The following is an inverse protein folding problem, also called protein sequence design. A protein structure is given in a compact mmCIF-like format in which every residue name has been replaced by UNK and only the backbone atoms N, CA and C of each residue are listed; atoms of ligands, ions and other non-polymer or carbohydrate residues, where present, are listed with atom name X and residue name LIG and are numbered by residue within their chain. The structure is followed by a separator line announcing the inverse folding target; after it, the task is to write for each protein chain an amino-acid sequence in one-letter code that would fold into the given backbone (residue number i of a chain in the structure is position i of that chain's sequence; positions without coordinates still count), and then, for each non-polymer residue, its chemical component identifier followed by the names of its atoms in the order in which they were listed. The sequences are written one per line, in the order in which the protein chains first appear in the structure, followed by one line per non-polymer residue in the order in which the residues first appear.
data_IF_106788168503
#
_entry.id   IF_106788168503
#
_cell.length_a   1.000
_cell.length_b   1.000
_cell.length_c   1.000
_cell.angle_alpha   90.00
_cell.angle_beta   90.00
_cell.angle_gamma   90.00
#
_symmetry.space_group_name_H-M   'P 1'
#
loop_
_entity.id
_entity.type
_entity.pdbx_description
1 polymer ?
#
# COMPACT_ATOMS: atom_id res chain seq x y z
N UNK A 1 44.10 -18.14 -9.48
CA UNK A 1 42.50 -18.13 -9.75
C UNK A 1 41.76 -18.26 -8.73
N UNK A 2 40.96 -17.28 -7.71
CA UNK A 2 40.20 -17.36 -6.97
C UNK A 2 39.14 -16.25 -6.02
N UNK A 3 38.81 -15.41 -7.45
CA UNK A 3 38.68 -13.91 -7.22
C UNK A 3 37.06 -13.62 -7.40
N UNK A 4 36.25 -14.17 -8.41
CA UNK A 4 35.08 -14.36 -9.04
C UNK A 4 33.88 -15.05 -7.88
N UNK A 5 34.12 -16.23 -6.94
CA UNK A 5 33.16 -16.62 -6.12
C UNK A 5 32.98 -15.08 -5.19
N UNK A 6 33.75 -14.96 -4.40
CA UNK A 6 33.54 -14.04 -3.60
C UNK A 6 32.39 -12.95 -3.57
N UNK A 7 32.46 -11.96 -4.55
CA UNK A 7 31.69 -11.17 -5.07
C UNK A 7 30.08 -11.38 -4.90
N UNK A 8 29.89 -12.00 -5.53
CA UNK A 8 28.36 -12.72 -5.80
C UNK A 8 27.94 -12.98 -3.95
N UNK A 9 28.48 -13.33 -3.58
CA UNK A 9 27.68 -13.46 -1.87
C UNK A 9 27.95 -12.32 -1.01
N UNK A 10 29.06 -11.43 -1.00
CA UNK A 10 29.19 -10.37 -0.61
C UNK A 10 28.19 -9.37 -1.10
N UNK A 11 27.13 -9.00 -2.34
CA UNK A 11 26.33 -8.09 -3.19
C UNK A 11 24.93 -8.87 -2.60
N UNK A 12 25.11 -10.21 -2.56
CA UNK A 12 23.52 -11.10 -1.77
C UNK A 12 23.47 -10.36 0.23
N UNK A 13 24.63 -10.66 0.37
CA UNK A 13 24.63 -10.08 1.74
C UNK A 13 24.18 -8.52 1.93
N UNK A 14 25.15 -7.66 0.98
CA UNK A 14 24.75 -6.22 1.15
C UNK A 14 23.17 -5.91 0.65
N UNK A 15 22.84 -6.72 -0.57
CA UNK A 15 21.39 -6.98 -0.37
C UNK A 15 20.32 -7.35 0.91
N UNK A 16 20.64 -8.19 1.02
CA UNK A 16 19.84 -8.79 2.60
C UNK A 16 19.98 -7.64 3.66
N UNK A 17 21.09 -6.75 3.88
CA UNK A 17 20.66 -6.21 4.62
C UNK A 17 20.34 -4.67 4.55
N UNK A 18 20.61 -4.04 3.54
CA UNK A 18 19.90 -3.04 3.01
C UNK A 18 18.50 -3.23 2.96
N UNK A 19 17.98 -4.26 2.24
CA UNK A 19 16.44 -4.44 2.29
C UNK A 19 15.44 -4.51 3.60
N UNK A 20 16.45 -5.11 4.71
CA UNK A 20 16.30 -4.74 6.34
C UNK A 20 16.51 -2.94 6.69
N UNK A 21 16.33 -2.53 5.80
CA UNK A 21 16.66 -0.74 6.18
C UNK A 21 17.93 -0.53 6.61
N UNK A 22 19.10 -1.38 7.24
CA UNK A 22 20.34 -0.74 7.62
C UNK A 22 21.12 0.07 6.72
N UNK A 23 22.08 1.00 7.59
CA UNK A 23 22.58 2.35 6.84
C UNK A 23 24.21 1.51 6.31
N UNK A 24 24.42 2.29 5.52
CA UNK A 24 25.67 2.11 4.70
C UNK A 24 26.61 2.17 5.53
N UNK A 25 26.67 2.37 6.70
CA UNK A 25 27.75 2.75 7.59
C UNK A 25 27.61 1.85 8.73
N UNK A 26 26.79 1.06 9.19
CA UNK A 26 26.57 -0.08 9.45
C UNK A 26 26.85 -1.53 8.56
N UNK A 27 26.55 -1.37 7.67
CA UNK A 27 26.79 -2.65 6.84
C UNK A 27 28.30 -2.47 6.52
N UNK A 28 28.99 -1.49 6.56
CA UNK A 28 30.28 -1.34 6.14
C UNK A 28 31.46 -1.70 7.58
N UNK A 29 30.88 -1.60 8.50
CA UNK A 29 31.73 -2.22 9.85
C UNK A 29 30.79 -3.57 9.60
N UNK A 30 29.68 -4.14 9.72
CA UNK A 30 29.03 -5.27 9.58
C UNK A 30 30.29 -6.15 8.95
N UNK A 31 29.80 -5.77 7.26
CA UNK A 31 30.50 -6.48 6.42
C UNK A 31 32.41 -6.38 5.66
N UNK A 32 32.98 -5.17 6.62
CA UNK A 32 34.54 -4.67 6.14
C UNK A 32 34.00 -4.24 4.39
N UNK A 33 32.83 -3.91 4.12
CA UNK A 33 33.13 -3.56 2.96
C UNK A 33 33.35 -1.92 2.96
N UNK A 34 33.82 -1.14 1.89
CA UNK A 34 33.90 0.26 2.25
C UNK A 34 32.38 0.88 1.59
N UNK A 35 32.42 2.10 2.31
CA UNK A 35 31.36 2.86 2.25
C UNK A 35 30.86 3.36 0.34
N UNK A 36 32.41 3.86 -0.37
CA UNK A 36 32.22 4.23 -1.64
C UNK A 36 31.96 2.49 -2.34
N UNK A 37 32.30 1.59 -2.28
CA UNK A 37 31.95 0.38 -2.55
C UNK A 37 30.36 -0.18 -2.74
N UNK A 38 29.87 -0.20 -1.58
CA UNK A 38 28.42 -0.22 -1.42
C UNK A 38 27.60 0.94 -1.90
N UNK A 39 27.68 2.27 -2.27
CA UNK A 39 26.84 3.11 -3.13
C UNK A 39 27.01 2.60 -4.52
N UNK A 40 27.80 2.37 -5.00
CA UNK A 40 28.43 1.70 -5.96
C UNK A 40 27.43 0.48 -6.78
N UNK A 41 27.33 -0.54 -5.55
CA UNK A 41 26.30 -1.78 -5.96
C UNK A 41 25.28 -1.27 -5.45
N UNK A 42 25.03 -0.26 -4.98
CA UNK A 42 23.20 0.10 -4.99
C UNK A 42 23.08 0.10 -5.88
N UNK A 43 23.97 1.38 -6.76
CA UNK A 43 23.52 1.40 -8.22
C UNK A 43 23.41 0.58 -9.02
N UNK A 44 24.55 -0.33 -9.22
CA UNK A 44 24.43 -1.37 -10.07
C UNK A 44 23.70 -2.35 -9.85
N UNK A 45 22.79 -3.02 -8.66
CA UNK A 45 22.01 -3.76 -8.39
C UNK A 45 21.05 -3.19 -7.69
N UNK A 46 20.35 -2.07 -8.63
CA UNK A 46 18.64 -1.50 -7.61
C UNK A 46 18.04 -2.10 -7.80
N UNK A 47 17.74 -2.85 -9.07
CA UNK A 47 16.40 -3.94 -9.63
C UNK A 47 16.44 -4.36 -8.22
N UNK A 48 17.28 -5.24 -8.18
CA UNK A 48 17.58 -6.70 -6.97
C UNK A 48 17.39 -6.17 -5.60
N UNK A 49 17.97 -5.26 -5.35
CA UNK A 49 17.53 -3.98 -3.92
C UNK A 49 16.16 -3.49 -3.69
N UNK A 50 15.29 -2.97 -4.93
CA UNK A 50 14.30 -3.16 -4.61
C UNK A 50 13.14 -4.15 -4.34
N UNK A 51 13.63 -5.03 -5.36
CA UNK A 51 13.03 -6.30 -5.25
C UNK A 51 12.91 -7.05 -3.97
N UNK A 52 13.95 -6.67 -3.41
CA UNK A 52 14.30 -7.47 -1.89
C UNK A 52 13.76 -6.51 -1.27
N UNK A 53 13.70 -5.41 -1.28
CA UNK A 53 12.91 -4.27 -0.19
C UNK A 53 11.24 -4.27 -0.66
N UNK A 54 11.05 -5.14 -1.44
CA UNK A 54 9.69 -4.96 -1.75
C UNK A 54 9.23 -6.01 -0.96
N UNK A 55 10.26 -7.26 -0.73
CA UNK A 55 9.46 -8.83 0.10
C UNK A 55 9.80 -8.41 1.44
N UNK A 56 10.71 -7.84 1.54
CA UNK A 56 11.10 -7.54 2.96
C UNK A 56 9.73 -6.67 3.58
N UNK A 57 9.38 -5.56 3.21
CA UNK A 57 8.01 -4.73 3.22
C UNK A 57 6.86 -5.64 3.07
N UNK A 58 6.67 -6.39 2.20
CA UNK A 58 5.53 -7.53 2.26
C UNK A 58 5.18 -8.39 3.10
N UNK A 59 6.46 -8.90 3.18
CA UNK A 59 6.78 -10.02 4.73
C UNK A 59 6.23 -9.38 5.93
N UNK A 60 6.98 -8.24 5.94
CA UNK A 60 6.40 -7.33 7.70
C UNK A 60 4.74 -7.25 7.41
N UNK A 61 4.53 -6.40 6.12
CA UNK A 61 2.67 -6.28 6.09
C UNK A 61 1.77 -7.65 6.62
N UNK A 62 2.64 -8.65 6.09
CA UNK A 62 1.64 -10.16 6.22
C UNK A 62 2.06 -10.62 7.78
N UNK A 63 3.09 -10.51 8.26
CA UNK A 63 3.04 -10.81 9.76
C UNK A 63 2.01 -10.39 10.24
N UNK A 64 1.90 -8.76 10.17
CA UNK A 64 0.87 -8.06 11.03
C UNK A 64 -0.93 -7.71 10.33
N UNK A 65 -1.04 -8.68 9.50
CA UNK A 65 -2.44 -8.85 8.51
C UNK A 65 -2.37 -7.30 8.10
N UNK A 66 -1.77 -6.46 7.68
CA UNK A 66 -1.67 -5.32 7.07
C UNK A 66 -1.27 -4.92 5.66
N UNK A 67 -1.33 -6.07 5.09
CA UNK A 67 -1.43 -6.30 3.76
C UNK A 67 -2.90 -5.51 3.03
N UNK A 68 -2.80 -4.88 1.86
CA UNK A 68 -4.10 -4.06 1.08
C UNK A 68 -5.30 -4.69 1.30
N UNK A 69 -4.83 -6.26 0.60
CA UNK A 69 -6.55 -7.05 1.03
C UNK A 69 -6.99 -7.57 2.64
N UNK A 70 -6.01 -7.82 3.52
CA UNK A 70 -6.32 -7.87 5.10
C UNK A 70 -7.31 -6.45 5.48
N UNK A 71 -6.52 -5.38 5.22
CA UNK A 71 -7.01 -4.25 5.85
C UNK A 71 -8.31 -4.05 4.86
N UNK A 72 -8.28 -3.79 3.86
CA UNK A 72 -10.14 -4.08 2.92
C UNK A 72 -10.95 -4.86 3.57
N UNK A 73 -10.10 -5.99 3.74
CA UNK A 73 -11.37 -6.76 4.43
C UNK A 73 -11.62 -6.19 6.00
N UNK A 74 -10.78 -5.94 7.07
CA UNK A 74 -10.93 -5.69 7.90
C UNK A 74 -11.73 -4.21 8.00
N UNK A 75 -11.77 -3.46 7.29
CA UNK A 75 -12.14 -2.12 7.35
C UNK A 75 -13.92 -2.52 6.97
N UNK A 76 -14.25 -3.17 5.64
CA UNK A 76 -15.21 -3.89 5.24
C UNK A 76 -16.13 -4.10 6.02
N UNK A 77 -15.84 -5.37 7.13
CA UNK A 77 -16.22 -5.85 8.54
C UNK A 77 -16.96 -4.78 9.35
N UNK A 78 -15.89 -4.57 9.66
CA UNK A 78 -16.54 -2.72 10.76
C UNK A 78 -17.10 -1.80 10.34
N UNK A 79 -17.52 -1.91 8.72
CA UNK A 79 -18.52 -0.92 8.18
C UNK A 79 -19.84 -1.48 7.99
N UNK A 80 -19.59 -2.38 7.67
CA UNK A 80 -20.84 -3.57 7.57
C UNK A 80 -21.27 -3.41 9.35
N UNK A 81 -20.65 -3.68 10.71
CA UNK A 81 -20.94 -3.57 11.75
C UNK A 81 -21.83 -2.34 11.75
N UNK A 82 -21.17 -0.82 11.84
CA UNK A 82 -21.69 0.33 11.69
C UNK A 82 -22.89 0.44 11.28
N UNK A 83 -23.16 -0.13 9.69
CA UNK A 83 -24.44 -0.24 8.75
C UNK A 83 -25.43 -0.82 9.37
N UNK A 84 -25.15 -1.82 10.16
CA UNK A 84 -26.10 -2.59 10.91
C UNK A 84 -26.26 -2.27 12.34
N UNK A 85 -25.82 -1.04 12.79
CA UNK A 85 -26.31 -0.72 14.16
C UNK A 85 -27.16 0.06 13.52
N UNK A 86 -26.47 1.02 12.29
CA UNK A 86 -27.70 2.46 11.88
C UNK A 86 -28.91 1.96 11.38
N UNK A 87 -28.77 1.31 10.85
CA UNK A 87 -30.28 0.46 10.35
C UNK A 87 -31.08 -0.12 11.46
N UNK A 88 -30.53 -0.31 12.97
CA UNK A 88 -30.85 -0.99 14.00
C UNK A 88 -32.11 0.47 14.68
N UNK A 89 -31.02 1.68 14.58
CA UNK A 89 -31.37 2.57 15.59
C UNK A 89 -32.39 3.60 14.52
N UNK A 90 -32.47 3.72 13.31
CA UNK A 90 -33.36 3.77 12.10
C UNK A 90 -34.46 3.04 12.08
N UNK A 91 -34.81 1.47 12.76
CA UNK A 91 -35.71 0.93 12.75
C UNK A 91 -36.52 1.29 13.86
N UNK A 92 -35.92 1.38 14.94
CA UNK A 92 -36.15 1.40 16.16
C UNK A 92 -36.66 2.21 17.04
N UNK A 93 -35.98 3.50 16.70
CA UNK A 93 -35.77 5.24 16.94
C UNK A 93 -37.18 5.87 16.22
N UNK A 94 -37.25 5.05 14.84
CA UNK A 94 -37.75 5.98 13.87
C UNK A 94 -37.21 7.34 13.52
N UNK A 95 -37.20 7.43 11.87
CA UNK A 95 -36.79 8.58 11.49
C UNK A 95 -37.46 9.75 11.48
N UNK A 96 -38.74 9.51 12.49
CA UNK A 96 -39.96 10.09 12.57
C UNK A 96 -39.76 11.64 13.61
N UNK A 97 -38.92 11.00 14.07
CA UNK A 97 -38.22 11.87 15.47
C UNK A 97 -36.98 12.54 14.82
N UNK A 98 -36.85 12.58 13.87
CA UNK A 98 -35.95 13.75 13.13
C UNK A 98 -36.76 15.28 13.07
N UNK A 99 -35.99 16.35 13.25
CA UNK A 99 -36.80 17.38 12.46
C UNK A 99 -36.69 17.33 10.77
N UNK A 100 -37.50 18.23 10.00
CA UNK A 100 -37.63 17.80 8.89
C UNK A 100 -36.43 18.40 8.07
N UNK A 101 -36.20 19.13 8.52
CA UNK A 101 -34.82 19.91 8.15
C UNK A 101 -33.25 18.46 7.95
N UNK A 102 -33.16 18.11 8.91
CA UNK A 102 -32.21 17.09 9.45
C UNK A 102 -32.52 15.39 8.19
N UNK A 103 -33.52 15.61 7.92
CA UNK A 103 -34.64 14.46 7.21
C UNK A 103 -34.12 14.70 5.80
N UNK A 104 -34.84 15.86 5.60
CA UNK A 104 -34.50 16.74 4.15
C UNK A 104 -33.02 16.77 3.69
N UNK A 105 -31.77 16.97 4.51
CA UNK A 105 -30.45 17.12 4.67
C UNK A 105 -29.86 15.25 4.32
N UNK A 106 -30.21 14.39 5.09
CA UNK A 106 -30.06 13.03 4.74
C UNK A 106 -30.75 12.41 3.83
N UNK A 107 -31.76 13.11 3.27
CA UNK A 107 -32.25 12.72 1.78
C UNK A 107 -31.50 12.80 0.18
N UNK A 108 -31.00 14.59 0.77
CA UNK A 108 -30.09 14.79 -0.29
C UNK A 108 -28.78 14.21 -0.27
N UNK A 109 -28.03 13.78 0.38
CA UNK A 109 -26.79 13.32 0.88
C UNK A 109 -26.83 11.97 -0.05
N UNK A 110 -28.06 10.96 1.04
CA UNK A 110 -27.97 9.55 -0.13
C UNK A 110 -28.21 9.26 -1.51
N UNK A 111 -29.29 10.42 -2.35
CA UNK A 111 -29.52 11.04 -3.29
C UNK A 111 -27.92 11.02 -4.01
N UNK A 112 -27.38 11.89 -3.44
CA UNK A 112 -26.10 12.08 -4.10
C UNK A 112 -25.10 11.06 -3.58
N UNK A 113 -24.83 10.46 -3.12
CA UNK A 113 -24.00 8.75 -2.97
C UNK A 113 -24.68 7.76 -4.34
N UNK A 114 -26.25 7.85 -4.37
CA UNK A 114 -26.59 6.79 -4.94
C UNK A 114 -26.52 7.39 -6.49
N UNK A 115 -26.42 8.18 -7.29
CA UNK A 115 -25.63 9.02 -8.11
C UNK A 115 -24.11 8.62 -8.27
N UNK A 116 -23.29 9.18 -7.27
CA UNK A 116 -21.84 8.88 -7.43
C UNK A 116 -21.63 6.91 -7.72
N UNK A 117 -22.50 6.12 -6.66
CA UNK A 117 -22.33 4.83 -7.00
C UNK A 117 -22.78 4.49 -8.18
N UNK A 118 -23.66 5.22 -9.14
CA UNK A 118 -24.26 4.82 -10.41
C UNK A 118 -23.97 5.31 -11.40
N UNK A 119 -22.80 6.25 -11.44
CA UNK A 119 -22.48 7.22 -12.40
C UNK A 119 -20.74 6.94 -12.38
N UNK A 120 -20.29 6.54 -11.68
CA UNK A 120 -18.61 6.28 -11.05
C UNK A 120 -18.59 4.99 -11.48
N UNK A 121 -19.67 3.68 -11.08
CA UNK A 121 -19.21 2.70 -11.66
C UNK A 121 -18.96 2.26 -12.98
N UNK A 122 -18.18 2.83 -13.88
CA UNK A 122 -17.31 2.33 -14.59
C UNK A 122 -16.24 1.45 -14.25
N UNK A 123 -17.04 0.17 -13.82
CA UNK A 123 -16.13 -0.97 -12.86
C UNK A 123 -14.74 -1.22 -13.79
N UNK A 124 -13.76 -0.57 -14.19
CA UNK A 124 -12.45 -1.27 -14.86
C UNK A 124 -12.11 -2.45 -14.22
N UNK A 125 -12.73 -3.60 -14.98
CA UNK A 125 -12.08 -5.31 -14.59
C UNK A 125 -10.92 -5.17 -15.35
N UNK A 126 -10.50 -4.36 -15.92
CA UNK A 126 -8.68 -4.40 -16.63
C UNK A 126 -7.49 -4.62 -15.24
N UNK A 127 -7.19 -5.52 -15.82
CA UNK A 127 -6.20 -5.73 -15.37
C UNK A 127 -4.76 -4.61 -14.87
N UNK A 128 -4.89 -3.80 -15.88
CA UNK A 128 -4.19 -2.13 -16.21
C UNK A 128 -4.35 -0.68 -14.97
N UNK A 129 -5.71 -1.06 -14.65
CA UNK A 129 -6.06 0.10 -13.27
C UNK A 129 -5.83 -0.27 -12.04
N UNK A 130 -5.00 -1.21 -11.91
CA UNK A 130 -4.14 -1.35 -10.55
C UNK A 130 -2.38 -0.41 -11.24
N UNK A 131 -1.76 -0.03 -12.18
CA UNK A 131 -1.03 0.57 -12.27
C UNK A 131 -0.65 1.95 -13.00
N UNK A 132 -2.24 2.21 -13.71
CA UNK A 132 -2.31 3.72 -14.33
C UNK A 132 -2.57 4.85 -13.32
N UNK A 133 -1.74 5.09 -12.24
CA UNK A 133 -1.54 6.62 -11.94
C UNK A 133 -0.43 7.34 -12.20
N UNK A 134 0.93 6.84 -12.57
CA UNK A 134 2.51 7.05 -12.60
C UNK A 134 3.29 7.58 -14.15
N UNK A 135 2.04 7.50 -15.15
CA UNK A 135 2.39 8.29 -16.75
C UNK A 135 1.74 9.12 -17.06
N UNK A 136 1.21 10.18 -16.37
CA UNK A 136 0.79 11.69 -16.80
C UNK A 136 1.92 12.46 -16.65
N UNK A 137 2.01 13.38 -17.59
CA UNK A 137 3.10 14.47 -17.56
C UNK A 137 4.64 14.59 -17.46
N UNK A 138 5.15 13.52 -18.50
CA UNK A 138 6.36 13.86 -19.03
C UNK A 138 5.75 15.13 -20.42
N UNK A 139 5.73 16.19 -20.08
CA UNK A 139 5.20 17.28 -21.30
C UNK A 139 6.85 17.10 -21.72
N UNK A 140 6.82 16.50 -22.86
CA UNK A 140 8.54 17.12 -23.73
C UNK A 140 7.89 18.79 -24.34
N UNK A 141 8.78 19.33 -24.12
CA UNK A 141 8.96 20.72 -24.27
C UNK A 141 9.50 20.69 -25.97
#
# INVERSE_FOLDING_TARGET
MQKMAKTTAEIERFIELRARGLSYDKIAEETGTSKPTLLKWSNQYGRELEQAQYFELHSLLAQYGLLKQQRVESVSVLLQAVIEEMKKRASNESLSRLPTDKLFALYLALEGRLKEETETNKIDFSPLGAYGTAYEMVGVD
#
